data_IF_352267143679
#
_entry.id   IF_352267143679
#
_cell.length_a   1.000
_cell.length_b   1.000
_cell.length_c   1.000
_cell.angle_alpha   90.00
_cell.angle_beta   90.00
_cell.angle_gamma   90.00
#
_symmetry.space_group_name_H-M   'P 1'
#
loop_
_entity.id
_entity.type
_entity.pdbx_description
1 polymer ?
#
# COMPACT_ATOMS: atom_id res chain seq x y z
N UNK A 1 -34.38 3.74 85.54
CA UNK A 1 -33.14 4.17 84.96
C UNK A 1 -33.52 4.88 83.48
N UNK A 2 -33.71 6.12 83.53
CA UNK A 2 -33.05 6.93 83.19
C UNK A 2 -32.77 6.92 81.52
N UNK A 3 -33.35 7.99 80.63
CA UNK A 3 -33.51 9.11 80.33
C UNK A 3 -33.53 9.62 78.96
N UNK A 4 -34.50 10.17 78.15
CA UNK A 4 -34.45 11.77 77.35
C UNK A 4 -34.13 11.65 76.24
N UNK A 5 -34.61 11.23 74.95
CA UNK A 5 -34.81 12.36 74.20
C UNK A 5 -34.03 13.51 73.84
N UNK A 6 -33.33 13.53 72.37
CA UNK A 6 -33.63 14.75 71.44
C UNK A 6 -32.09 14.92 70.34
N UNK A 7 -33.07 14.93 69.14
CA UNK A 7 -32.91 15.56 68.43
C UNK A 7 -30.73 16.57 68.08
N UNK A 8 -30.45 15.90 67.12
CA UNK A 8 -29.71 16.93 66.15
C UNK A 8 -29.48 16.53 64.73
N UNK A 9 -30.08 17.82 64.03
CA UNK A 9 -29.74 18.04 63.17
C UNK A 9 -28.14 18.11 62.53
N UNK A 10 -27.76 17.81 61.34
CA UNK A 10 -26.81 17.99 60.96
C UNK A 10 -26.69 17.71 58.88
N UNK A 11 -27.14 18.77 58.38
CA UNK A 11 -26.94 19.42 57.14
C UNK A 11 -25.61 18.59 56.27
N UNK A 12 -25.76 18.20 55.19
CA UNK A 12 -24.21 18.31 54.72
C UNK A 12 -24.89 17.85 52.83
N UNK A 13 -24.60 18.84 52.56
CA UNK A 13 -25.20 18.81 51.20
C UNK A 13 -23.68 18.72 50.54
N UNK A 14 -23.75 17.40 49.70
CA UNK A 14 -22.76 17.35 48.97
C UNK A 14 -23.22 17.04 47.27
N UNK A 15 -22.78 18.48 46.64
CA UNK A 15 -22.63 18.51 45.72
C UNK A 15 -21.81 17.63 44.66
N UNK A 16 -22.81 16.73 44.10
CA UNK A 16 -22.32 15.73 43.00
C UNK A 16 -22.41 16.46 41.56
N UNK A 17 -21.20 16.96 41.12
CA UNK A 17 -21.11 17.22 39.81
C UNK A 17 -21.26 16.01 39.02
N UNK A 18 -22.51 16.23 38.14
CA UNK A 18 -22.67 15.27 36.83
C UNK A 18 -21.53 15.65 36.31
N UNK A 19 -20.78 14.14 35.99
CA UNK A 19 -19.72 14.33 34.91
C UNK A 19 -20.32 14.06 33.48
N UNK A 20 -20.18 15.10 32.87
CA UNK A 20 -20.67 15.35 31.32
C UNK A 20 -19.75 14.32 30.57
N UNK A 21 -20.36 12.96 30.56
CA UNK A 21 -19.33 12.27 29.41
C UNK A 21 -19.19 12.63 28.50
N UNK A 22 -17.62 12.95 28.13
CA UNK A 22 -16.97 12.85 26.71
C UNK A 22 -16.49 11.88 26.35
N UNK A 23 -17.96 11.22 25.24
CA UNK A 23 -18.02 10.54 24.22
C UNK A 23 -16.68 10.81 23.42
N UNK A 24 -15.43 9.45 23.98
CA UNK A 24 -14.39 9.86 23.11
C UNK A 24 -15.17 9.21 21.32
N UNK A 25 -15.13 10.19 20.73
CA UNK A 25 -15.43 10.14 19.10
C UNK A 25 -13.96 9.17 18.86
N UNK A 26 -14.35 7.49 18.64
CA UNK A 26 -13.52 6.82 18.29
C UNK A 26 -13.66 6.59 16.59
N UNK A 27 -12.70 7.81 16.28
CA UNK A 27 -12.83 7.65 14.71
C UNK A 27 -12.34 6.30 14.20
N UNK A 28 -13.13 5.77 13.42
CA UNK A 28 -12.76 3.98 13.13
C UNK A 28 -11.58 4.40 12.14
N UNK A 29 -10.12 4.27 12.44
CA UNK A 29 -8.87 3.95 11.61
C UNK A 29 -9.46 2.93 10.92
N UNK A 30 -9.42 3.06 9.43
CA UNK A 30 -10.03 1.88 8.26
C UNK A 30 -8.86 1.09 8.89
N UNK A 31 -9.85 -0.16 8.64
CA UNK A 31 -8.98 -1.35 8.81
C UNK A 31 -7.89 -1.81 7.68
N UNK A 32 -6.69 -1.27 8.37
CA UNK A 32 -5.02 -1.39 7.82
C UNK A 32 -4.83 -2.45 7.23
N UNK A 33 -5.37 -2.93 6.06
CA UNK A 33 -5.56 -4.04 5.77
C UNK A 33 -3.76 -3.96 5.34
N UNK A 34 -2.81 -5.09 6.52
CA UNK A 34 -1.35 -5.13 6.56
C UNK A 34 -0.53 -6.05 5.22
N UNK A 35 -0.63 -5.33 4.23
CA UNK A 35 -0.42 -5.96 3.28
C UNK A 35 1.30 -5.54 3.41
N UNK A 36 2.16 -7.39 3.48
CA UNK A 36 3.26 -6.83 3.39
C UNK A 36 3.83 -6.82 2.75
N UNK A 37 5.40 -6.23 2.40
CA UNK A 37 6.26 -6.09 1.17
C UNK A 37 6.38 -7.10 0.80
N UNK A 38 7.13 -7.84 1.91
CA UNK A 38 7.53 -9.22 1.78
C UNK A 38 6.81 -10.19 0.77
N UNK A 39 5.37 -10.62 0.93
CA UNK A 39 4.53 -11.07 0.54
C UNK A 39 4.37 -10.43 -1.43
N UNK A 40 4.36 -9.85 -1.28
CA UNK A 40 4.39 -9.14 -2.89
C UNK A 40 6.13 -9.31 -3.57
N UNK A 41 6.85 -9.24 -2.92
CA UNK A 41 7.75 -9.20 -3.33
C UNK A 41 8.05 -10.84 -3.77
N UNK A 42 7.98 -11.70 -2.64
CA UNK A 42 8.01 -12.94 -3.15
C UNK A 42 7.14 -13.32 -4.25
N UNK A 43 6.03 -12.90 -4.34
CA UNK A 43 4.66 -13.24 -5.35
C UNK A 43 5.54 -13.13 -7.09
N UNK A 44 5.88 -11.94 -6.72
CA UNK A 44 6.87 -11.02 -7.97
C UNK A 44 8.28 -11.46 -8.67
N UNK A 45 9.18 -12.42 -7.43
CA UNK A 45 10.43 -13.47 -7.69
C UNK A 45 9.95 -14.61 -8.37
N UNK A 46 8.66 -15.21 -7.75
CA UNK A 46 8.32 -16.63 -8.61
C UNK A 46 7.80 -16.60 -9.97
N UNK A 47 8.31 -15.47 -10.39
CA UNK A 47 7.53 -14.81 -11.50
C UNK A 47 8.64 -14.66 -13.01
N UNK A 48 9.81 -14.09 -11.88
CA UNK A 48 10.99 -14.38 -12.56
C UNK A 48 11.59 -15.36 -13.93
N UNK A 49 11.54 -14.57 -15.14
CA UNK A 49 11.91 -15.48 -16.28
C UNK A 49 10.66 -16.07 -16.77
N UNK A 50 9.83 -16.05 -16.37
CA UNK A 50 8.55 -16.01 -17.43
C UNK A 50 8.44 -15.52 -18.77
N UNK A 51 7.77 -15.86 -19.48
CA UNK A 51 7.81 -15.27 -20.87
C UNK A 51 6.90 -14.04 -20.70
N UNK A 52 7.59 -12.91 -21.94
CA UNK A 52 6.59 -11.74 -22.04
C UNK A 52 5.98 -12.34 -23.17
N UNK A 53 4.20 -11.88 -22.96
CA UNK A 53 3.32 -12.03 -24.32
C UNK A 53 2.60 -10.72 -23.72
N UNK A 54 2.26 -9.50 -24.99
CA UNK A 54 1.05 -8.48 -25.08
C UNK A 54 0.13 -9.18 -24.37
N UNK A 55 -1.01 -8.61 -24.01
CA UNK A 55 -2.02 -9.02 -23.23
C UNK A 55 -1.87 -10.23 -22.23
N UNK A 56 -1.33 -10.75 -22.12
CA UNK A 56 -1.09 -12.08 -21.11
C UNK A 56 -1.29 -11.63 -19.66
N UNK A 57 -1.93 -11.98 -18.39
CA UNK A 57 -2.02 -11.86 -17.14
C UNK A 57 -1.93 -12.42 -16.11
N UNK A 58 -0.90 -13.82 -16.54
CA UNK A 58 -0.46 -14.62 -16.23
C UNK A 58 -1.21 -16.09 -15.85
N UNK A 59 -0.73 -17.39 -15.21
CA UNK A 59 0.40 -17.59 -14.42
C UNK A 59 1.77 -18.16 -15.65
N UNK A 60 1.37 -18.38 -16.65
CA UNK A 60 2.32 -18.74 -17.38
C UNK A 60 3.54 -17.72 -18.64
N UNK A 61 2.59 -16.59 -18.44
CA UNK A 61 2.94 -15.66 -18.95
C UNK A 61 2.54 -14.36 -18.96
N UNK A 62 3.33 -13.03 -19.13
CA UNK A 62 2.59 -12.12 -18.78
C UNK A 62 3.03 -10.86 -19.76
N UNK A 63 2.52 -9.73 -19.87
CA UNK A 63 3.04 -8.32 -20.06
C UNK A 63 3.06 -7.47 -19.10
N UNK A 64 3.44 -6.22 -18.85
CA UNK A 64 3.82 -5.61 -17.80
C UNK A 64 2.85 -5.23 -16.55
N UNK A 65 1.63 -4.49 -16.87
CA UNK A 65 0.18 -4.33 -16.64
C UNK A 65 -0.01 -5.61 -15.86
N UNK A 66 0.02 -6.48 -17.19
CA UNK A 66 -0.46 -7.37 -16.45
C UNK A 66 0.32 -8.58 -15.25
N UNK A 67 1.62 -8.66 -15.25
CA UNK A 67 2.71 -9.19 -13.94
C UNK A 67 1.84 -8.75 -12.91
N UNK A 68 1.53 -7.20 -13.33
CA UNK A 68 2.01 -6.27 -12.18
C UNK A 68 0.02 -6.23 -11.09
N UNK A 69 -0.68 -6.37 -11.80
CA UNK A 69 -1.90 -7.04 -11.74
C UNK A 69 -1.97 -8.11 -10.81
N UNK A 70 -1.59 -9.42 -11.58
CA UNK A 70 -1.73 -10.19 -11.19
C UNK A 70 -0.38 -10.63 -9.67
N UNK A 71 0.20 -9.73 -9.45
CA UNK A 71 1.25 -10.19 -8.46
C UNK A 71 0.39 -9.34 -7.19
N UNK A 72 -0.30 -8.32 -7.48
CA UNK A 72 -1.14 -7.13 -6.66
C UNK A 72 -2.08 -7.83 -6.32
N UNK A 73 -2.91 -8.49 -7.01
CA UNK A 73 -4.48 -9.49 -6.72
C UNK A 73 -3.86 -10.86 -5.77
N UNK A 74 -2.84 -11.53 -6.45
CA UNK A 74 -2.12 -12.77 -5.34
C UNK A 74 -1.52 -12.33 -4.31
N UNK A 75 -1.07 -11.38 -4.00
CA UNK A 75 -0.31 -10.93 -2.62
C UNK A 75 -1.08 -9.85 -1.57
N UNK A 76 -1.70 -9.32 -2.31
CA UNK A 76 -2.40 -8.31 -1.72
C UNK A 76 -4.17 -8.08 -1.62
N UNK A 77 -4.71 -9.19 -2.59
CA UNK A 77 -5.96 -9.22 -3.04
C UNK A 77 -6.20 -7.59 -3.22
N UNK A 78 -5.74 -6.84 -4.18
CA UNK A 78 -5.40 -5.65 -4.55
C UNK A 78 -5.72 -5.41 -6.18
N UNK A 79 -6.84 -5.21 -6.75
CA UNK A 79 -6.86 -5.14 -7.77
C UNK A 79 -6.64 -4.01 -8.97
N UNK A 80 -5.11 -4.38 -9.53
CA UNK A 80 -5.17 -3.01 -10.01
C UNK A 80 -5.90 -3.40 -11.88
N UNK A 81 -5.96 -1.99 -12.14
CA UNK A 81 -6.85 -1.89 -13.74
C UNK A 81 -5.31 -2.76 -14.80
N UNK A 82 -6.34 -2.63 -15.39
CA UNK A 82 -5.38 -4.04 -16.55
C UNK A 82 -3.88 -3.19 -17.44
N UNK A 83 -4.48 -1.77 -17.58
CA UNK A 83 -3.23 -1.29 -18.27
C UNK A 83 -2.24 -0.26 -17.50
N UNK A 84 -1.16 -0.14 -17.74
CA UNK A 84 -0.05 0.90 -17.70
C UNK A 84 -0.40 1.87 -17.57
N UNK A 85 -1.08 2.95 -18.11
CA UNK A 85 -2.01 3.64 -18.02
C UNK A 85 -2.77 4.16 -17.03
N UNK A 86 -3.56 2.91 -17.21
CA UNK A 86 -4.50 2.66 -15.77
C UNK A 86 -4.41 3.03 -14.49
N UNK A 87 -3.26 1.76 -14.06
CA UNK A 87 -2.27 1.80 -13.07
C UNK A 87 -1.59 2.89 -12.72
N UNK A 88 -0.93 3.60 -13.51
CA UNK A 88 -0.28 5.11 -13.37
C UNK A 88 -1.69 6.21 -12.79
N UNK A 89 -3.04 6.21 -13.50
CA UNK A 89 -3.65 7.20 -13.29
C UNK A 89 -4.41 6.67 -11.68
N UNK A 90 -4.65 5.79 -11.73
CA UNK A 90 -5.48 4.76 -10.33
C UNK A 90 -4.38 5.22 -9.41
N UNK A 91 -3.06 4.88 -9.34
CA UNK A 91 -2.19 5.43 -7.98
C UNK A 91 -1.98 6.26 -7.56
N UNK A 92 -1.70 7.22 -6.38
CA UNK A 92 -1.56 8.08 -5.79
C UNK A 92 0.01 8.48 -6.07
N UNK A 93 0.13 9.45 -6.68
CA UNK A 93 1.59 9.81 -7.38
C UNK A 93 3.17 10.15 -6.25
N UNK A 94 3.89 9.58 -6.22
CA UNK A 94 4.93 9.72 -5.85
C UNK A 94 6.17 10.24 -5.98
N UNK A 95 7.04 10.95 -5.82
CA UNK A 95 8.26 11.87 -6.19
C UNK A 95 9.48 10.46 -6.33
N UNK A 96 10.63 10.60 -7.45
CA UNK A 96 11.41 9.50 -6.92
C UNK A 96 11.89 9.42 -6.02
N UNK A 97 12.20 10.22 -5.46
CA UNK A 97 12.63 10.23 -4.08
C UNK A 97 12.44 10.13 -2.64
N UNK A 98 11.23 9.66 -2.82
CA UNK A 98 10.25 9.13 -1.75
C UNK A 98 9.37 7.85 -2.60
N UNK A 99 10.19 7.07 -3.19
CA UNK A 99 10.03 5.70 -4.14
C UNK A 99 10.20 5.12 -2.77
N UNK A 100 9.06 3.76 -2.09
CA UNK A 100 9.18 2.96 -1.25
C UNK A 100 8.75 1.60 -2.01
N UNK A 101 9.99 0.42 -1.50
CA UNK A 101 9.58 -1.07 -2.03
C UNK A 101 8.25 -0.71 -2.08
N UNK A 102 7.80 -1.60 -3.16
CA UNK A 102 6.21 -2.11 -3.38
C UNK A 102 5.46 -1.65 -4.52
N UNK A 103 6.09 -0.06 -4.72
CA UNK A 103 5.28 1.27 -5.45
C UNK A 103 5.51 0.70 -7.26
N UNK A 104 4.96 1.27 -7.79
CA UNK A 104 4.75 1.39 -9.24
C UNK A 104 5.39 1.98 -9.67
N UNK A 105 6.47 1.91 -10.83
CA UNK A 105 7.18 2.53 -11.25
C UNK A 105 7.07 2.67 -13.20
N UNK A 106 6.53 4.09 -13.58
CA UNK A 106 5.89 4.20 -15.02
C UNK A 106 6.53 5.24 -15.81
N UNK A 107 6.26 4.45 -17.02
CA UNK A 107 7.92 4.31 -18.33
C UNK A 107 6.96 4.86 -19.70
N UNK A 108 7.10 6.04 -20.43
CA UNK A 108 6.45 5.98 -21.52
C UNK A 108 6.88 7.50 -22.23
N UNK A 109 6.03 8.09 -22.89
CA UNK A 109 6.77 9.36 -23.82
C UNK A 109 6.03 10.46 -22.61
N UNK A 110 4.88 10.60 -21.67
CA UNK A 110 4.35 11.73 -21.35
C UNK A 110 3.67 10.88 -19.98
N UNK A 111 3.23 11.56 -19.15
CA UNK A 111 2.19 11.42 -18.20
C UNK A 111 0.73 10.90 -19.14
N UNK A 112 0.53 11.15 -20.27
CA UNK A 112 -0.93 10.87 -20.71
C UNK A 112 -0.30 9.41 -21.37
N UNK A 113 0.62 9.46 -22.21
CA UNK A 113 1.05 8.07 -22.74
C UNK A 113 2.00 7.03 -22.10
N UNK A 114 1.52 6.80 -21.19
CA UNK A 114 2.09 5.21 -20.19
C UNK A 114 2.52 4.31 -21.40
N UNK A 115 3.67 3.79 -21.63
CA UNK A 115 3.63 2.31 -22.34
C UNK A 115 4.11 1.38 -21.15
N UNK A 116 4.76 0.98 -20.55
CA UNK A 116 5.04 0.10 -19.56
C UNK A 116 5.14 0.70 -18.14
N UNK A 117 5.35 -0.54 -17.23
CA UNK A 117 5.14 -0.39 -15.80
C UNK A 117 6.08 -1.89 -15.10
N UNK A 118 6.71 -0.89 -13.85
CA UNK A 118 7.46 -2.27 -13.02
C UNK A 118 7.24 -2.42 -11.60
N UNK A 119 7.29 -2.91 -10.59
CA UNK A 119 7.37 -3.27 -9.20
C UNK A 119 8.50 -2.68 -8.59
N UNK A 120 8.58 -1.41 -8.49
CA UNK A 120 9.68 -0.90 -7.89
C UNK A 120 10.23 -1.78 -6.41
N UNK A 121 11.65 -2.24 -6.39
CA UNK A 121 12.33 -3.43 -5.32
C UNK A 121 13.05 -2.52 -4.01
N UNK A 122 13.42 -1.70 -4.92
CA UNK A 122 14.60 -0.63 -3.69
C UNK A 122 15.84 -0.39 -4.59
N UNK A 123 16.65 0.24 -4.03
CA UNK A 123 17.55 0.14 -4.61
C UNK A 123 17.98 0.97 -5.80
N UNK A 124 16.56 1.87 -6.07
CA UNK A 124 16.71 1.81 -7.81
C UNK A 124 16.27 0.91 -8.89
N UNK A 125 16.07 -0.04 -8.01
CA UNK A 125 15.93 -1.51 -9.25
C UNK A 125 14.13 -1.48 -9.10
N UNK A 126 13.60 -2.21 -10.45
CA UNK A 126 12.59 -2.75 -10.08
C UNK A 126 12.19 -4.07 -11.05
N UNK A 127 10.76 -4.59 -10.37
CA UNK A 127 10.71 -6.34 -11.23
C UNK A 127 9.95 -6.12 -12.40
N UNK A 128 10.20 -6.24 -13.50
CA UNK A 128 8.89 -5.58 -14.79
C UNK A 128 9.01 -7.11 -15.79
N UNK A 129 7.69 -7.27 -16.35
CA UNK A 129 7.54 -7.98 -17.78
C UNK A 129 8.13 -6.88 -19.03
N UNK A 130 8.60 -7.67 -19.58
CA UNK A 130 9.55 -6.94 -20.83
C UNK A 130 9.68 -7.86 -22.19
N UNK A 131 10.03 -7.75 -23.19
CA UNK A 131 10.30 -8.56 -24.61
C UNK A 131 11.17 -9.38 -23.78
N UNK A 132 12.15 -9.43 -23.09
CA UNK A 132 13.36 -10.57 -22.51
C UNK A 132 12.14 -11.29 -21.60
N UNK A 133 11.42 -11.36 -20.57
CA UNK A 133 10.51 -12.22 -19.81
C UNK A 133 10.17 -11.02 -18.96
N UNK A 134 9.96 -11.84 -17.61
CA UNK A 134 9.76 -11.23 -16.08
C UNK A 134 11.31 -11.19 -15.89
N UNK A 135 11.94 -10.04 -15.11
CA UNK A 135 13.57 -9.49 -14.87
C UNK A 135 13.43 -8.53 -14.32
N UNK A 136 14.90 -8.31 -13.21
CA UNK A 136 14.53 -7.62 -12.56
C UNK A 136 15.84 -6.22 -13.37
N UNK A 137 15.81 -5.43 -13.18
CA UNK A 137 16.58 -4.44 -13.57
C UNK A 137 16.63 -2.54 -13.38
N UNK A 138 17.51 -1.97 -13.53
CA UNK A 138 17.47 -0.75 -13.01
C UNK A 138 15.99 0.43 -13.47
N UNK A 139 15.81 1.13 -12.74
CA UNK A 139 14.65 1.97 -13.30
C UNK A 139 15.20 3.25 -14.14
N UNK A 140 16.31 3.55 -13.96
CA UNK A 140 17.01 4.85 -14.08
C UNK A 140 18.14 4.18 -15.38
N UNK A 141 17.97 3.46 -16.29
CA UNK A 141 18.59 2.66 -17.75
C UNK A 141 17.93 3.75 -18.55
N UNK A 142 19.27 3.57 -19.70
CA UNK A 142 19.06 4.37 -20.26
C UNK A 142 18.11 4.52 -21.87
N UNK A 143 17.57 3.18 -21.56
CA UNK A 143 16.68 2.67 -22.64
C UNK A 143 15.11 3.25 -21.97
N UNK A 144 14.96 3.32 -20.81
CA UNK A 144 13.62 3.43 -20.00
C UNK A 144 13.55 5.31 -19.99
N UNK A 145 12.37 5.69 -20.69
CA UNK A 145 11.76 7.13 -20.73
C UNK A 145 11.09 7.15 -19.15
N UNK A 146 11.64 7.30 -17.79
CA UNK A 146 10.74 7.07 -16.63
C UNK A 146 9.99 8.52 -16.52
N UNK A 147 8.80 8.59 -16.46
CA UNK A 147 7.55 9.81 -16.43
C UNK A 147 7.34 9.56 -14.95
N UNK A 148 6.72 8.35 -13.89
CA UNK A 148 6.61 8.90 -13.02
C UNK A 148 6.60 7.37 -11.84
N UNK A 149 5.58 7.54 -10.68
CA UNK A 149 5.82 6.43 -9.63
C UNK A 149 4.47 6.86 -8.91
N UNK A 150 4.03 5.91 -8.36
CA UNK A 150 2.48 5.72 -7.87
C UNK A 150 2.40 4.67 -6.55
N UNK A 151 2.63 5.27 -5.21
CA UNK A 151 1.95 4.33 -4.16
C UNK A 151 0.58 3.19 -4.83
N UNK A 152 0.96 2.22 -4.63
CA UNK A 152 -0.67 1.41 -4.44
C UNK A 152 -1.23 1.25 -3.44
N UNK A 153 -0.62 0.63 -1.93
CA UNK A 153 -0.77 0.56 -1.05
C UNK A 153 0.08 1.11 0.21
N UNK A 154 -0.21 1.44 1.21
CA UNK A 154 0.46 1.60 2.12
C UNK A 154 0.95 0.20 2.53
N UNK A 155 2.61 -0.22 2.94
CA UNK A 155 2.88 -1.31 3.72
C UNK A 155 3.06 -1.14 5.00
N UNK A 156 2.92 -2.07 6.11
CA UNK A 156 3.21 -1.50 7.36
C UNK A 156 4.84 -1.38 7.64
N UNK A 157 5.03 -0.77 8.50
CA UNK A 157 6.01 0.71 8.48
C UNK A 157 7.55 -0.63 9.05
N UNK A 158 6.60 -1.86 9.71
CA UNK A 158 8.15 -2.73 10.00
C UNK A 158 8.30 -3.72 9.32
N UNK A 159 7.64 -4.35 7.80
CA UNK A 159 8.49 -4.98 6.93
C UNK A 159 9.94 -4.14 6.06
N UNK A 160 9.78 -2.92 6.04
CA UNK A 160 10.63 -2.30 5.12
C UNK A 160 12.23 -2.52 5.48
N UNK A 161 12.35 -3.40 6.65
CA UNK A 161 13.67 -2.95 7.39
C UNK A 161 14.55 -4.54 7.00
N UNK A 162 13.84 -5.64 6.16
CA UNK A 162 14.62 -6.92 5.90
C UNK A 162 15.22 -6.48 4.97
N UNK A 163 16.43 -6.27 4.59
CA UNK A 163 17.56 -6.72 3.48
C UNK A 163 18.68 -6.23 3.99
#
# INVERSE_FOLDING_TARGET
MKLHTKILLTLVAFFTLSFAGFQDAQASKAADTDVSYSAVYKVAKQNLGKPYVYGATGPSAFDCSGFTSYVYKKAASVTLPRTAQAQYNAGQKVSYKNLQKGDLVFFGWSAASISHVGLYIGNGKMIDAQNRGVITETVKAPWWNYVGSAHIVNFDSDDATDD
#
